data_IF_364222505537
#
_entry.id   IF_364222505537
#
_cell.length_a   1.000
_cell.length_b   1.000
_cell.length_c   1.000
_cell.angle_alpha   90.00
_cell.angle_beta   90.00
_cell.angle_gamma   90.00
#
_symmetry.space_group_name_H-M   'P 1'
#
loop_
_entity.id
_entity.type
_entity.pdbx_description
1 polymer ?
#
# COMPACT_ATOMS: atom_id res chain seq x y z
N UNK A 1 0.01 0.98 6.73
CA UNK A 1 -0.83 2.26 7.42
C UNK A 1 -2.01 2.30 7.02
N UNK A 2 -3.50 3.45 7.63
CA UNK A 2 -4.21 3.46 7.44
C UNK A 2 -4.60 5.19 6.73
N UNK A 3 -5.58 5.28 5.59
CA UNK A 3 -5.97 6.56 5.06
C UNK A 3 -4.39 7.55 4.50
N UNK A 4 -4.14 8.63 5.35
CA UNK A 4 -2.87 9.32 5.99
C UNK A 4 -1.58 8.33 6.15
N UNK A 5 -2.05 7.74 6.94
CA UNK A 5 -0.98 6.89 7.22
C UNK A 5 -0.61 5.90 6.46
N UNK A 6 -1.11 5.29 5.52
CA UNK A 6 -1.48 4.80 3.96
C UNK A 6 -0.37 5.46 3.03
N UNK A 7 -0.62 6.92 2.96
CA UNK A 7 0.16 7.57 2.27
C UNK A 7 1.51 7.42 2.73
N UNK A 8 1.79 7.95 4.45
CA UNK A 8 2.89 7.97 4.95
C UNK A 8 3.69 6.56 4.87
N UNK A 9 2.96 5.76 4.90
CA UNK A 9 3.95 4.49 4.63
C UNK A 9 4.35 4.38 3.37
N UNK A 10 3.87 4.43 2.05
CA UNK A 10 4.23 4.56 0.62
C UNK A 10 5.36 5.15 0.47
N UNK A 11 5.05 6.54 1.00
CA UNK A 11 5.88 7.71 0.95
C UNK A 11 7.51 7.30 1.52
N UNK A 12 7.15 7.07 2.96
CA UNK A 12 8.37 6.42 3.36
C UNK A 12 9.62 5.37 2.60
N UNK A 13 8.81 4.75 2.19
CA UNK A 13 9.09 3.92 1.29
C UNK A 13 10.18 4.64 0.02
N UNK A 14 9.21 5.62 -0.74
CA UNK A 14 9.80 6.27 -1.67
C UNK A 14 11.03 7.02 -1.38
N UNK A 15 10.41 7.42 0.00
CA UNK A 15 12.11 8.24 0.56
C UNK A 15 13.31 7.59 0.46
N UNK A 16 12.76 6.10 1.30
CA UNK A 16 14.32 5.32 1.38
C UNK A 16 13.76 3.98 1.30
N UNK A 17 14.12 3.69 0.19
CA UNK A 17 13.87 2.38 -0.63
C UNK A 17 14.24 1.29 -0.06
N UNK A 18 15.29 1.44 0.20
CA UNK A 18 16.15 -0.55 0.41
C UNK A 18 16.02 -0.01 2.66
N UNK A 19 15.58 0.92 2.89
CA UNK A 19 15.14 0.96 4.44
C UNK A 19 13.84 -0.23 4.86
N UNK A 20 13.24 -0.97 3.68
CA UNK A 20 11.54 -0.98 3.76
C UNK A 20 11.32 -2.52 3.11
N UNK A 21 11.36 -3.32 3.82
CA UNK A 21 10.96 -4.62 3.11
C UNK A 21 9.47 -4.38 2.51
N UNK A 22 8.50 -4.28 2.86
CA UNK A 22 7.06 -3.99 2.04
C UNK A 22 6.78 -3.21 2.70
N UNK A 23 5.58 -2.63 2.36
CA UNK A 23 4.53 -1.40 2.42
C UNK A 23 2.90 -1.94 3.01
N UNK A 24 2.39 -1.71 3.55
CA UNK A 24 0.74 -1.41 3.85
C UNK A 24 -0.05 -0.15 3.56
N UNK A 25 -0.93 -0.06 2.58
CA UNK A 25 -1.49 1.03 2.18
C UNK A 25 -3.36 0.74 2.19
N UNK A 26 -3.71 1.09 3.24
CA UNK A 26 -5.26 0.62 3.67
C UNK A 26 -6.22 1.63 3.65
N UNK A 27 -6.38 2.15 2.22
CA UNK A 27 -7.99 3.44 2.29
C UNK A 27 -6.95 4.21 2.14
N UNK A 28 -5.62 4.56 1.34
CA UNK A 28 -4.95 5.63 1.35
C UNK A 28 -4.11 6.05 -0.42
N UNK A 29 -3.76 6.52 -0.50
CA UNK A 29 -3.03 6.69 -1.60
C UNK A 29 -1.67 6.88 -2.09
N UNK A 30 -0.78 7.19 -3.02
CA UNK A 30 0.42 7.62 -3.39
C UNK A 30 0.51 8.81 -3.32
N UNK A 31 1.48 9.53 -2.40
CA UNK A 31 1.59 11.08 -2.70
C UNK A 31 1.74 11.35 -4.47
N UNK A 32 1.74 12.98 -4.84
CA UNK A 32 2.14 13.08 -6.11
C UNK A 32 3.54 13.47 -5.81
N UNK A 33 3.89 13.69 -7.41
CA UNK A 33 5.47 14.19 -7.36
C UNK A 33 6.03 12.69 -7.51
N UNK A 34 7.46 13.53 -7.37
CA UNK A 34 8.97 12.58 -7.74
C UNK A 34 9.42 12.49 -6.46
N UNK A 35 10.23 11.29 -5.87
CA UNK A 35 10.55 10.68 -4.64
C UNK A 35 12.26 10.66 -4.83
N UNK A 36 12.64 10.76 -4.24
CA UNK A 36 13.98 10.53 -4.42
C UNK A 36 14.50 8.98 -5.13
N UNK A 37 13.55 7.87 -4.16
CA UNK A 37 14.05 6.68 -4.62
C UNK A 37 12.98 6.16 -5.57
N UNK A 38 12.05 6.60 -5.65
CA UNK A 38 11.57 6.60 -7.03
C UNK A 38 12.05 5.31 -8.49
N UNK A 39 13.02 5.95 -8.93
CA UNK A 39 13.83 5.52 -10.05
C UNK A 39 14.56 3.95 -9.17
N UNK A 40 14.91 4.25 -8.06
CA UNK A 40 15.20 2.51 -7.59
C UNK A 40 14.24 1.58 -7.68
N UNK A 41 13.35 2.48 -6.74
CA UNK A 41 12.20 1.45 -6.63
C UNK A 41 11.03 0.22 -8.05
N UNK A 42 11.36 0.67 -9.45
CA UNK A 42 11.64 -0.10 -10.33
C UNK A 42 12.28 -0.89 -10.30
N UNK A 43 13.57 -0.89 -10.20
CA UNK A 43 14.20 -2.25 -10.35
C UNK A 43 14.08 -2.99 -9.02
N UNK A 44 14.04 -2.78 -7.47
CA UNK A 44 13.68 -3.12 -6.69
C UNK A 44 12.31 -3.97 -6.03
N UNK A 45 11.23 -3.26 -6.55
CA UNK A 45 10.27 -3.60 -6.76
C UNK A 45 9.46 -4.32 -5.47
N UNK A 46 9.70 -3.64 -4.44
CA UNK A 46 9.25 -4.44 -3.17
C UNK A 46 8.10 -4.58 -3.15
N UNK A 47 7.51 -5.66 -2.10
CA UNK A 47 6.01 -6.09 -1.87
C UNK A 47 5.45 -5.02 -1.49
N UNK A 48 3.89 -4.78 -1.77
CA UNK A 48 3.04 -3.55 -1.44
C UNK A 48 1.42 -4.12 -1.61
N UNK A 49 0.81 -4.30 -0.16
CA UNK A 49 -0.85 -4.22 -0.33
C UNK A 49 -1.00 -2.84 -0.37
N UNK A 50 -2.25 -2.86 -1.04
CA UNK A 50 -3.20 -1.65 -1.24
C UNK A 50 -4.66 -2.33 -1.33
N UNK A 51 -5.39 -1.87 -0.20
CA UNK A 51 -6.35 -2.18 0.45
C UNK A 51 -7.94 -1.27 0.34
N UNK A 52 -8.82 -1.25 -0.42
CA UNK A 52 -9.62 0.05 -0.51
C UNK A 52 -11.12 -0.45 -0.72
N UNK A 53 -12.11 0.64 -0.78
CA UNK A 53 -13.47 0.48 -1.43
C UNK A 53 -13.00 1.02 -2.62
N UNK A 54 -13.54 0.64 -3.80
CA UNK A 54 -14.27 1.40 -4.66
C UNK A 54 -15.17 2.62 -4.90
N UNK A 55 -15.54 2.52 -3.55
CA UNK A 55 -16.60 3.68 -3.47
C UNK A 55 -16.35 4.25 -2.06
N UNK A 56 -15.11 4.75 -1.79
CA UNK A 56 -15.07 5.02 -0.84
C UNK A 56 -14.85 6.83 -0.91
N UNK A 57 -15.77 7.29 0.01
CA UNK A 57 -16.09 8.70 -0.36
C UNK A 57 -14.88 9.67 -0.03
N UNK A 58 -13.79 9.65 0.44
CA UNK A 58 -12.74 10.42 1.12
C UNK A 58 -11.61 10.64 0.06
N UNK A 59 -11.31 9.69 -0.49
CA UNK A 59 -10.31 9.63 -1.12
C UNK A 59 -10.60 10.02 -2.78
N UNK A 60 -10.09 10.61 -3.85
CA UNK A 60 -10.38 11.62 -4.76
C UNK A 60 -9.85 10.69 -5.84
N UNK A 61 -11.09 10.94 -6.92
CA UNK A 61 -10.77 10.08 -8.20
C UNK A 61 -9.69 10.14 -8.33
N UNK A 62 -8.69 11.17 -8.86
CA UNK A 62 -7.32 11.42 -9.76
C UNK A 62 -6.49 10.48 -8.48
N UNK A 63 -6.53 10.70 -7.18
CA UNK A 63 -5.86 10.38 -6.49
C UNK A 63 -5.17 8.20 -6.47
N UNK A 64 -6.78 8.15 -6.72
CA UNK A 64 -6.86 6.52 -7.15
C UNK A 64 -6.01 6.31 -8.29
N UNK A 65 -6.29 7.06 -9.29
CA UNK A 65 -5.83 6.85 -10.19
C UNK A 65 -4.51 6.93 -10.60
N UNK A 66 -3.53 7.74 -10.01
CA UNK A 66 -2.33 8.31 -9.95
C UNK A 66 -1.89 6.66 -9.34
N UNK A 67 -2.43 6.46 -8.32
CA UNK A 67 -2.17 5.33 -7.33
C UNK A 67 -2.42 3.89 -7.93
N UNK A 68 -2.76 3.69 -8.74
CA UNK A 68 -3.43 2.58 -9.44
C UNK A 68 -2.36 2.30 -10.91
N UNK A 69 -1.92 3.63 -11.01
CA UNK A 69 -1.12 3.40 -12.05
C UNK A 69 0.68 3.39 -11.45
N UNK A 70 0.55 3.92 -10.18
CA UNK A 70 2.28 4.02 -9.61
C UNK A 70 2.59 2.62 -9.35
N UNK A 71 1.75 2.30 -8.58
CA UNK A 71 2.12 1.60 -7.60
C UNK A 71 2.48 -0.23 -8.74
N UNK A 72 1.62 -0.45 -9.58
CA UNK A 72 2.39 -1.94 -10.38
C UNK A 72 3.82 -1.60 -11.19
N UNK A 73 3.97 -0.25 -11.36
CA UNK A 73 5.45 -0.41 -12.02
C UNK A 73 6.60 -0.05 -11.10
N UNK A 74 5.96 0.37 -9.77
CA UNK A 74 7.39 0.21 -8.75
C UNK A 74 6.87 -0.64 -7.46
N UNK A 75 6.27 -1.71 -7.63
CA UNK A 75 6.14 -2.64 -6.86
C UNK A 75 5.58 -4.39 -7.19
N UNK A 76 5.59 -4.94 -6.23
CA UNK A 76 4.80 -6.24 -6.51
C UNK A 76 3.60 -6.30 -6.02
N UNK A 77 2.71 -5.52 -6.39
CA UNK A 77 1.35 -5.08 -5.80
C UNK A 77 0.17 -6.72 -5.56
N UNK A 78 -0.13 -6.39 -4.34
CA UNK A 78 -1.48 -7.27 -4.30
C UNK A 78 -2.19 -6.22 -3.99
N UNK A 79 -3.46 -5.76 -4.71
CA UNK A 79 -4.65 -5.06 -4.59
C UNK A 79 -5.58 -5.51 -4.35
N UNK A 80 -6.34 -4.79 -3.67
CA UNK A 80 -7.79 -6.24 -2.69
C UNK A 80 -8.98 -4.87 -3.07
N UNK A 81 -9.66 -4.90 -3.49
CA UNK A 81 -10.99 -4.56 -2.97
C UNK A 81 -12.08 -4.77 -2.15
N UNK A 82 -12.53 -4.10 -1.05
CA UNK A 82 -13.51 -4.46 -0.33
C UNK A 82 -14.76 -3.57 -0.31
N UNK A 83 -15.57 -4.13 -0.30
CA UNK A 83 -16.97 -3.14 -1.23
C UNK A 83 -17.93 -3.25 0.21
N UNK A 84 -18.14 -2.38 0.46
CA UNK A 84 -19.20 -1.73 1.57
C UNK A 84 -18.17 -1.53 2.75
N UNK A 85 -17.03 -1.39 2.39
CA UNK A 85 -15.71 -1.09 3.72
C UNK A 85 -16.27 0.40 3.90
N UNK A 86 -15.88 1.81 2.93
CA UNK A 86 -16.43 2.89 2.57
C UNK A 86 -14.54 3.16 3.21
N UNK A 87 -14.93 4.43 3.94
CA UNK A 87 -13.03 4.58 4.17
C UNK A 87 -12.88 4.17 5.96
N UNK A 88 -12.25 2.52 5.38
CA UNK A 88 -12.14 2.22 6.62
C UNK A 88 -11.88 1.03 6.20
N UNK A 89 -11.38 0.19 7.41
CA UNK A 89 -10.96 -1.49 7.39
C UNK A 89 -11.18 -1.98 7.99
N UNK A 90 -11.54 -3.09 7.56
CA UNK A 90 -12.59 -4.00 7.61
C UNK A 90 -11.96 -5.49 8.04
N UNK A 91 -12.11 -6.30 9.04
CA UNK A 91 -11.38 -7.51 9.62
C UNK A 91 -11.16 -8.32 8.44
N UNK A 92 -11.46 -8.31 7.12
CA UNK A 92 -11.33 -9.54 6.47
C UNK A 92 -9.97 -8.62 6.11
N UNK A 93 -10.11 -7.42 5.37
CA UNK A 93 -8.90 -6.50 4.89
C UNK A 93 -7.49 -6.62 5.74
N UNK A 94 -7.69 -6.83 7.52
CA UNK A 94 -6.76 -6.66 8.08
C UNK A 94 -6.29 -8.13 8.10
N UNK A 95 -6.57 -9.66 8.03
CA UNK A 95 -6.42 -10.95 7.29
C UNK A 95 -6.19 -10.85 6.41
N UNK A 96 -6.37 -10.37 5.26
CA UNK A 96 -5.34 -10.18 3.99
C UNK A 96 -4.04 -9.82 4.34
N UNK A 97 -4.03 -8.88 5.32
CA UNK A 97 -2.83 -8.08 5.44
C UNK A 97 -1.94 -8.68 6.28
N UNK A 98 -2.45 -9.79 7.68
CA UNK A 98 -1.52 -10.51 7.92
C UNK A 98 -1.18 -11.76 7.31
N UNK A 99 -2.09 -12.46 6.22
CA UNK A 99 -0.89 -13.17 5.19
C UNK A 99 -0.27 -12.41 4.32
N UNK A 100 -0.32 -11.48 3.80
CA UNK A 100 0.82 -10.26 2.82
C UNK A 100 1.65 -10.47 4.16
N UNK A 101 1.55 -9.95 4.60
CA UNK A 101 2.78 -9.89 5.39
C UNK A 101 3.93 -10.88 6.09
N UNK A 102 3.10 -12.26 6.20
CA UNK A 102 4.08 -13.41 6.49
C UNK A 102 4.17 -14.14 5.62
N UNK A 103 3.86 -13.33 3.94
CA UNK A 103 4.17 -14.35 2.86
C UNK A 103 5.56 -13.51 2.89
N UNK A 104 5.67 -11.94 2.60
CA UNK A 104 6.84 -10.86 2.31
C UNK A 104 7.34 -10.15 3.36
N UNK A 105 7.55 -10.51 4.52
CA UNK A 105 8.02 -10.04 5.44
C UNK A 105 8.28 -11.30 6.70
N UNK A 106 9.54 -12.00 6.32
CA UNK A 106 9.84 -13.30 7.02
C UNK A 106 9.97 -12.79 9.22
N UNK A 107 9.46 -13.49 9.58
CA UNK A 107 9.73 -13.51 11.00
C UNK A 107 8.76 -12.27 11.57
N UNK A 108 7.98 -11.27 10.32
CA UNK A 108 7.64 -10.27 11.17
C UNK A 108 6.17 -10.10 11.80
N UNK A 109 5.22 -11.66 12.18
CA UNK A 109 4.44 -11.26 12.41
C UNK A 109 4.70 -12.70 13.42
N UNK A 110 4.14 -12.41 14.63
CA UNK A 110 4.59 -13.90 16.34
C UNK A 110 3.79 -15.14 15.30
N UNK A 111 4.29 -16.25 16.07
CA UNK A 111 3.65 -17.55 15.81
C UNK A 111 2.36 -17.40 16.88
N UNK A 112 1.30 -18.25 15.96
CA UNK A 112 0.32 -18.15 17.06
C UNK A 112 0.24 -19.89 17.20
#
# INVERSE_FOLDING_TARGET
GFSQGGVMATSLMRARPQQFAAAVNCSGFVAPGVFPGDAELTELRPPVFWGRDVADPVIGAEAIARTAEWLPAHSQLVSREYPGVGHSVSRDELDDVFVFLSQNVPGALPIR
#
